data_IF_421351360372
#
_entry.id   IF_421351360372
#
_cell.length_a   1.000
_cell.length_b   1.000
_cell.length_c   1.000
_cell.angle_alpha   90.00
_cell.angle_beta   90.00
_cell.angle_gamma   90.00
#
_symmetry.space_group_name_H-M   'P 1'
#
loop_
_entity.id
_entity.type
_entity.pdbx_description
1 polymer ?
#
# COMPACT_ATOMS: atom_id res chain seq x y z
N UNK A 1 -35.36 -58.74 5.94
CA UNK A 1 -36.70 -57.72 5.53
C UNK A 1 -36.39 -57.20 4.82
N UNK A 2 -37.62 -57.02 3.42
CA UNK A 2 -37.56 -56.71 2.16
C UNK A 2 -36.76 -55.29 1.67
N UNK A 3 -36.29 -55.44 0.37
CA UNK A 3 -36.35 -54.20 -1.08
C UNK A 3 -37.56 -53.91 -0.74
N UNK A 4 -37.47 -52.41 -1.46
CA UNK A 4 -38.14 -51.65 -2.10
C UNK A 4 -37.35 -50.22 -2.55
N UNK A 5 -36.77 -50.06 -3.54
CA UNK A 5 -37.59 -49.76 -4.79
C UNK A 5 -38.02 -48.64 -4.52
N UNK A 6 -37.27 -47.33 -5.24
CA UNK A 6 -38.52 -46.28 -6.15
C UNK A 6 -37.65 -45.72 -6.91
N UNK A 7 -36.55 -45.74 -8.20
CA UNK A 7 -36.65 -44.85 -9.05
C UNK A 7 -37.17 -42.96 -9.15
N UNK A 8 -36.61 -42.44 -10.23
CA UNK A 8 -36.16 -42.18 -11.29
C UNK A 8 -36.10 -40.70 -12.03
N UNK A 9 -35.13 -40.39 -13.21
CA UNK A 9 -35.17 -39.30 -13.93
C UNK A 9 -34.40 -38.15 -13.06
N UNK A 10 -33.32 -37.64 -14.06
CA UNK A 10 -33.54 -37.49 -15.51
C UNK A 10 -33.91 -36.35 -16.17
N UNK A 11 -33.41 -35.21 -16.33
CA UNK A 11 -34.02 -34.43 -17.58
C UNK A 11 -32.97 -33.17 -17.25
N UNK A 12 -32.02 -32.74 -17.86
CA UNK A 12 -31.62 -32.39 -19.50
C UNK A 12 -32.63 -30.99 -19.56
N UNK A 13 -31.70 -29.77 -19.98
CA UNK A 13 -32.35 -28.36 -20.25
C UNK A 13 -30.87 -27.70 -20.65
N UNK A 14 -30.47 -27.57 -22.13
CA UNK A 14 -30.04 -26.08 -22.59
C UNK A 14 -30.47 -25.26 -22.72
N UNK A 15 -29.94 -24.37 -22.99
CA UNK A 15 -30.24 -22.67 -23.54
C UNK A 15 -29.39 -21.43 -22.79
N UNK A 16 -28.21 -21.17 -23.42
CA UNK A 16 -28.09 -20.06 -24.99
C UNK A 16 -28.37 -18.93 -24.10
N UNK A 17 -27.51 -17.80 -24.12
CA UNK A 17 -27.65 -16.83 -24.87
C UNK A 17 -28.04 -15.32 -24.47
N UNK A 18 -27.34 -14.10 -23.84
CA UNK A 18 -27.84 -13.08 -24.19
C UNK A 18 -26.62 -12.34 -23.60
N UNK A 19 -25.41 -11.56 -24.39
CA UNK A 19 -25.90 -10.68 -25.76
C UNK A 19 -25.29 -8.94 -24.90
N UNK A 20 -24.60 -8.40 -25.54
CA UNK A 20 -24.21 -7.17 -25.88
C UNK A 20 -24.59 -6.09 -24.54
N UNK A 21 -23.23 -5.12 -24.31
CA UNK A 21 -23.53 -3.85 -23.78
C UNK A 21 -22.37 -3.25 -23.20
N UNK A 22 -21.83 -2.76 -24.65
CA UNK A 22 -21.20 -1.09 -24.55
C UNK A 22 -20.07 -0.75 -23.50
N UNK A 23 -18.95 -1.24 -23.67
CA UNK A 23 -17.96 0.41 -23.58
C UNK A 23 -18.10 1.43 -22.47
N UNK A 24 -17.25 1.29 -21.77
CA UNK A 24 -16.84 2.54 -21.24
C UNK A 24 -15.22 2.15 -20.95
N UNK A 25 -14.62 3.10 -22.05
CA UNK A 25 -12.86 3.26 -22.16
C UNK A 25 -13.01 4.49 -20.76
N UNK A 26 -12.02 4.18 -19.72
CA UNK A 26 -11.41 5.07 -18.95
C UNK A 26 -10.17 5.02 -19.29
N UNK A 27 -9.26 5.29 -19.89
CA UNK A 27 -7.53 5.52 -20.47
C UNK A 27 -7.24 6.50 -19.28
N UNK A 28 -7.12 6.38 -18.16
CA UNK A 28 -6.30 6.92 -17.21
C UNK A 28 -4.80 6.82 -17.83
N UNK A 29 -4.59 7.56 -18.13
CA UNK A 29 -2.79 7.94 -18.92
C UNK A 29 -1.71 7.65 -17.75
N UNK A 30 -1.35 7.15 -17.99
CA UNK A 30 -0.03 6.16 -18.22
C UNK A 30 1.37 7.55 -18.40
N UNK A 31 0.91 8.50 -17.53
CA UNK A 31 1.88 9.64 -17.78
C UNK A 31 3.17 9.14 -17.91
N UNK A 32 4.19 9.08 -19.12
CA UNK A 32 5.62 8.41 -19.38
C UNK A 32 6.10 10.11 -18.47
N UNK A 33 6.22 9.35 -17.48
CA UNK A 33 7.27 10.00 -16.59
C UNK A 33 8.71 10.63 -17.19
N UNK A 34 9.38 11.75 -17.35
CA UNK A 34 10.78 12.12 -18.02
C UNK A 34 11.49 11.19 -17.57
N UNK A 35 12.32 10.23 -18.70
CA UNK A 35 13.06 9.09 -18.53
C UNK A 35 14.44 9.57 -17.18
N UNK A 36 14.70 10.85 -17.03
CA UNK A 36 15.78 11.43 -15.76
C UNK A 36 15.87 10.95 -14.69
N UNK A 37 13.63 11.54 -14.35
CA UNK A 37 13.57 11.15 -12.85
C UNK A 37 13.92 9.69 -12.16
N UNK A 38 13.59 9.16 -13.23
CA UNK A 38 13.36 7.58 -13.05
C UNK A 38 14.70 7.41 -12.37
N UNK A 39 16.18 7.63 -12.33
CA UNK A 39 17.35 6.93 -11.65
C UNK A 39 17.39 7.58 -10.51
N UNK A 40 16.92 8.78 -10.74
CA UNK A 40 17.19 9.46 -8.98
C UNK A 40 16.48 8.43 -7.88
N UNK A 41 15.20 8.34 -8.59
CA UNK A 41 14.29 7.76 -7.23
C UNK A 41 14.59 6.27 -7.40
N UNK A 42 15.00 5.63 -8.36
CA UNK A 42 15.16 4.10 -8.09
C UNK A 42 16.06 3.63 -6.92
N UNK A 43 17.14 4.44 -6.78
CA UNK A 43 18.17 4.43 -5.95
C UNK A 43 17.19 4.77 -4.00
N UNK A 44 16.47 5.87 -4.20
CA UNK A 44 16.34 5.96 -2.91
C UNK A 44 14.91 5.70 -2.49
N UNK A 45 14.11 4.96 -3.49
CA UNK A 45 13.00 3.93 -3.62
C UNK A 45 13.62 2.68 -2.70
N UNK A 46 15.11 1.75 -3.23
CA UNK A 46 15.03 1.08 -2.57
C UNK A 46 15.72 1.06 -1.42
N UNK A 47 16.59 2.15 -0.94
CA UNK A 47 16.96 2.61 0.43
C UNK A 47 15.55 2.65 1.13
N UNK A 48 14.73 3.05 0.85
CA UNK A 48 13.49 3.74 1.41
C UNK A 48 12.96 2.27 1.77
N UNK A 49 12.88 1.17 0.56
CA UNK A 49 12.46 -0.15 0.94
C UNK A 49 13.29 -1.17 2.00
N UNK A 50 14.38 -1.06 1.84
CA UNK A 50 15.29 -1.51 2.99
C UNK A 50 14.86 -1.27 4.39
N UNK A 51 14.67 0.02 4.45
CA UNK A 51 14.07 0.92 5.70
C UNK A 51 12.93 0.38 6.04
N UNK A 52 11.81 0.00 5.22
CA UNK A 52 10.62 -0.32 5.61
C UNK A 52 10.77 -2.07 5.92
N UNK A 53 11.31 -2.41 4.94
CA UNK A 53 11.53 -4.06 5.42
C UNK A 53 12.37 -4.48 7.15
N UNK A 54 13.00 -3.49 7.31
CA UNK A 54 14.39 -3.34 8.40
C UNK A 54 13.28 -3.44 9.43
N UNK A 55 12.42 -2.31 9.66
CA UNK A 55 11.02 -1.60 10.57
C UNK A 55 10.36 -2.37 10.60
N UNK A 56 9.69 -3.54 9.82
CA UNK A 56 8.46 -4.48 9.69
C UNK A 56 9.30 -5.51 10.04
N UNK A 57 10.40 -6.29 10.25
CA UNK A 57 11.02 -7.24 10.34
C UNK A 57 11.01 -7.26 12.18
N UNK A 58 11.43 -5.94 12.45
CA UNK A 58 10.93 -5.58 13.88
C UNK A 58 9.87 -5.95 14.46
N UNK A 59 9.26 -4.89 13.94
CA UNK A 59 7.57 -4.68 14.48
C UNK A 59 6.79 -5.98 14.48
N UNK A 60 6.63 -6.80 13.67
CA UNK A 60 5.51 -7.72 13.23
C UNK A 60 5.74 -8.73 14.69
N UNK A 61 7.45 -9.25 15.30
CA UNK A 61 6.66 -9.64 16.15
C UNK A 61 6.41 -9.57 17.22
N UNK A 62 6.27 -8.13 17.76
CA UNK A 62 5.54 -7.08 18.65
C UNK A 62 4.01 -6.79 18.61
N UNK A 63 3.95 -6.96 17.53
CA UNK A 63 2.81 -6.61 16.78
C UNK A 63 1.37 -8.30 16.91
N UNK A 64 2.25 -9.13 16.63
CA UNK A 64 1.99 -10.68 16.65
C UNK A 64 1.35 -10.79 18.55
N UNK A 65 2.52 -9.97 19.51
CA UNK A 65 1.71 -10.21 20.82
C UNK A 65 0.59 -9.53 21.26
N UNK A 66 0.15 -8.82 20.79
CA UNK A 66 -1.01 -7.72 20.44
C UNK A 66 -0.54 -6.51 21.28
N UNK A 67 0.46 -6.00 21.36
CA UNK A 67 0.70 -5.30 21.23
C UNK A 67 0.22 -3.73 20.11
N UNK A 68 -1.03 -2.97 20.71
CA UNK A 68 -1.40 -2.02 19.71
C UNK A 68 -0.70 -1.46 19.13
N UNK A 69 0.28 -0.78 20.05
CA UNK A 69 0.70 0.37 19.47
C UNK A 69 1.63 -0.04 17.76
N UNK A 70 2.69 -1.61 18.32
CA UNK A 70 2.93 -1.94 17.06
C UNK A 70 2.50 -2.62 15.63
N UNK A 71 1.16 -3.32 16.43
CA UNK A 71 -0.03 -3.07 14.98
C UNK A 71 -0.24 -2.14 14.24
N UNK A 72 -0.29 -0.71 15.30
CA UNK A 72 -0.70 0.28 14.32
C UNK A 72 0.13 0.95 13.26
N UNK A 73 1.76 0.62 13.87
CA UNK A 73 3.17 1.19 13.09
C UNK A 73 3.21 -0.23 12.04
N UNK A 74 2.31 -1.34 12.43
CA UNK A 74 3.02 -2.41 11.11
C UNK A 74 1.78 -2.20 10.29
N UNK A 75 0.87 -1.51 10.52
CA UNK A 75 -0.32 -1.11 9.22
C UNK A 75 0.29 -0.16 8.65
N UNK A 76 0.92 0.94 9.17
CA UNK A 76 0.98 2.13 8.15
C UNK A 76 2.19 1.95 7.51
N UNK A 77 3.34 1.14 7.80
CA UNK A 77 4.27 0.49 7.71
C UNK A 77 4.30 -0.41 5.96
N UNK A 78 3.30 -1.38 6.45
CA UNK A 78 2.78 -1.89 4.70
C UNK A 78 2.04 -1.39 4.05
N UNK A 79 1.45 0.02 3.87
CA UNK A 79 1.40 1.22 3.26
C UNK A 79 2.24 1.48 2.51
N UNK A 80 3.24 2.23 3.55
CA UNK A 80 4.42 2.31 2.58
C UNK A 80 5.07 1.77 2.11
N UNK A 81 5.11 0.69 2.29
CA UNK A 81 5.47 -0.66 1.42
C UNK A 81 4.47 -0.76 -0.19
N UNK A 82 3.71 -1.08 0.53
CA UNK A 82 2.68 -0.34 -1.05
C UNK A 82 2.60 0.85 -1.97
N UNK A 83 2.95 1.48 -1.38
CA UNK A 83 3.53 2.85 -1.85
C UNK A 83 4.38 3.11 -2.92
N UNK A 84 5.68 3.14 -2.23
CA UNK A 84 6.97 2.65 -2.70
C UNK A 84 6.92 1.79 -3.88
N UNK A 85 6.23 0.60 -3.70
CA UNK A 85 6.28 -0.15 -4.92
C UNK A 85 5.50 -0.10 -6.14
N UNK A 86 4.87 1.47 -6.07
CA UNK A 86 3.80 1.64 -6.93
C UNK A 86 2.55 0.92 -6.78
N UNK A 87 2.08 -0.05 -5.74
CA UNK A 87 0.87 -0.46 -5.85
C UNK A 87 0.44 -0.21 -4.52
N UNK A 88 -0.26 1.01 -4.44
CA UNK A 88 -1.39 1.33 -3.57
C UNK A 88 -2.69 0.59 -3.53
N UNK A 89 -2.70 -0.19 -2.72
CA UNK A 89 -4.11 -1.34 -2.70
C UNK A 89 -5.11 -0.17 -1.86
N UNK A 90 -4.73 0.30 -0.99
CA UNK A 90 -6.04 1.31 0.04
C UNK A 90 -5.75 2.95 -0.26
N UNK A 91 -6.54 3.61 0.05
CA UNK A 91 -6.34 5.05 0.08
C UNK A 91 -5.10 5.00 1.31
N UNK A 92 -4.29 5.93 1.49
CA UNK A 92 -3.32 6.64 2.61
C UNK A 92 -3.90 6.47 4.06
N UNK A 93 -3.67 6.18 4.82
CA UNK A 93 -3.72 6.53 6.08
C UNK A 93 -3.66 8.22 6.18
N UNK A 94 -4.38 8.53 7.18
CA UNK A 94 -4.27 9.80 7.59
C UNK A 94 -2.77 10.25 8.07
N UNK A 95 -2.93 12.08 8.48
CA UNK A 95 -1.67 12.18 8.64
C UNK A 95 -0.73 11.07 9.36
N UNK A 96 0.52 10.61 8.93
CA UNK A 96 1.16 9.33 9.65
C UNK A 96 1.94 9.89 10.87
N UNK A 97 1.55 8.75 11.70
CA UNK A 97 1.98 9.12 13.15
C UNK A 97 2.99 7.84 13.69
N UNK A 98 3.43 6.93 12.78
CA UNK A 98 4.17 5.98 13.44
C UNK A 98 5.58 6.38 14.13
N UNK A 99 6.08 7.68 13.58
CA UNK A 99 7.50 8.52 14.60
C UNK A 99 6.94 8.88 15.93
N UNK A 100 6.09 9.33 15.90
CA UNK A 100 5.44 9.70 17.13
C UNK A 100 5.16 8.61 18.24
N UNK A 101 4.77 7.52 17.33
CA UNK A 101 4.39 6.47 18.77
C UNK A 101 5.48 5.13 19.18
N UNK A 102 6.25 5.56 17.73
CA UNK A 102 7.70 5.00 18.01
C UNK A 102 8.81 5.81 18.73
N UNK A 103 8.60 6.87 18.37
CA UNK A 103 9.63 7.68 20.12
C UNK A 103 9.16 7.40 21.29
N UNK A 104 7.40 7.67 21.83
CA UNK A 104 6.76 7.75 22.68
C UNK A 104 7.04 5.88 23.24
N UNK A 105 7.03 4.98 22.31
CA UNK A 105 6.52 3.58 22.72
C UNK A 105 8.48 2.73 23.16
N UNK A 106 9.19 3.22 22.43
CA UNK A 106 10.32 2.65 21.90
C UNK A 106 11.71 3.63 22.34
N UNK A 107 11.54 4.77 22.48
CA UNK A 107 12.54 5.49 22.88
C UNK A 107 12.10 6.17 24.34
N UNK A 108 11.17 6.63 24.88
CA UNK A 108 10.69 6.99 26.05
C UNK A 108 10.83 6.19 27.22
N UNK A 109 9.92 4.93 27.09
CA UNK A 109 9.26 4.12 27.54
C UNK A 109 9.44 2.43 27.44
N UNK A 110 10.56 2.61 26.33
CA UNK A 110 10.89 1.25 26.08
C UNK A 110 12.84 1.17 25.34
N UNK A 111 13.64 0.19 25.40
CA UNK A 111 15.16 0.20 25.37
C UNK A 111 15.14 0.20 23.87
N UNK A 112 14.45 0.17 23.14
CA UNK A 112 14.68 0.61 21.36
C UNK A 112 14.83 1.71 20.69
N UNK A 113 15.94 2.52 21.24
CA UNK A 113 15.93 4.07 20.43
C UNK A 113 16.31 4.12 19.22
N UNK A 114 16.84 2.54 18.75
CA UNK A 114 17.64 2.75 17.23
C UNK A 114 16.44 2.52 16.32
N UNK A 115 15.22 1.79 16.67
CA UNK A 115 13.71 1.60 16.27
C UNK A 115 12.87 2.53 16.12
N UNK A 116 13.20 3.27 17.21
CA UNK A 116 12.18 4.54 17.24
C UNK A 116 12.77 5.59 16.29
N UNK A 117 14.38 5.69 16.28
CA UNK A 117 15.00 6.62 14.67
C UNK A 117 14.37 5.90 13.54
N UNK A 118 14.72 4.54 13.40
CA UNK A 118 14.32 4.17 12.22
C UNK A 118 12.72 4.02 11.36
N UNK A 119 12.15 3.91 12.65
CA UNK A 119 10.44 4.33 11.95
C UNK A 119 10.41 6.05 11.64
N UNK A 120 10.91 6.87 12.02
CA UNK A 120 10.99 8.06 12.13
C UNK A 120 11.84 8.40 10.52
N UNK A 121 12.35 7.58 10.66
CA UNK A 121 13.24 7.83 9.50
C UNK A 121 12.72 7.69 7.91
N UNK A 122 11.67 6.33 8.23
CA UNK A 122 10.63 5.84 7.66
C UNK A 122 9.79 6.70 7.04
N UNK A 123 8.83 7.41 7.98
CA UNK A 123 8.35 8.16 8.11
C UNK A 123 8.36 9.44 7.42
N UNK A 124 9.35 10.24 7.77
CA UNK A 124 10.21 11.55 7.07
C UNK A 124 10.57 11.31 5.43
N UNK A 125 11.00 10.40 5.40
CA UNK A 125 11.31 9.77 3.74
C UNK A 125 9.86 9.43 2.97
N UNK A 126 9.14 9.31 3.37
CA UNK A 126 7.82 8.78 2.74
C UNK A 126 6.68 10.09 2.83
N UNK A 127 6.57 10.89 4.06
CA UNK A 127 6.56 12.20 3.28
C UNK A 127 6.74 13.14 2.71
N UNK A 128 8.33 13.08 2.61
CA UNK A 128 8.92 14.08 1.67
C UNK A 128 9.04 13.39 0.07
N UNK A 129 8.62 12.25 -0.43
CA UNK A 129 7.76 11.35 -1.65
C UNK A 129 6.83 12.15 -1.96
N UNK A 130 5.65 11.74 -1.17
CA UNK A 130 4.48 12.09 -1.18
C UNK A 130 4.60 13.87 -1.75
N UNK A 131 4.79 14.47 -0.85
CA UNK A 131 4.76 16.32 -1.27
C UNK A 131 5.38 16.40 -2.82
N UNK A 132 6.78 15.72 -2.74
CA UNK A 132 7.31 16.12 -3.72
C UNK A 132 6.21 15.55 -5.46
N UNK A 133 6.06 13.93 -5.45
CA UNK A 133 4.73 13.36 -6.28
C UNK A 133 3.12 14.80 -6.13
N UNK A 134 3.42 15.33 -4.89
CA UNK A 134 1.77 16.45 -5.40
C UNK A 134 2.07 17.68 -5.75
N UNK A 135 3.49 17.93 -5.24
CA UNK A 135 4.18 19.34 -6.03
C UNK A 135 4.43 19.22 -7.25
N UNK A 136 4.79 18.06 -8.15
CA UNK A 136 4.85 17.72 -9.06
C UNK A 136 3.74 17.76 -10.41
N UNK A 137 2.84 17.09 -9.69
CA UNK A 137 1.09 17.20 -10.35
C UNK A 137 0.68 18.56 -9.99
N UNK A 138 1.08 19.44 -9.72
CA UNK A 138 0.33 20.55 -9.34
C UNK A 138 0.98 21.51 -10.19
N UNK A 139 2.27 21.23 -11.00
CA UNK A 139 2.89 22.04 -11.52
C UNK A 139 2.88 21.82 -12.75
N UNK A 140 2.47 20.40 -13.09
CA UNK A 140 1.82 19.94 -14.17
C UNK A 140 0.28 20.38 -14.86
N UNK A 141 -0.77 20.29 -13.63
CA UNK A 141 -2.14 21.27 -14.13
C UNK A 141 -1.53 22.49 -14.46
N UNK A 142 -1.07 23.41 -13.44
CA UNK A 142 -1.02 25.21 -13.80
C UNK A 142 -0.11 25.34 -15.42
N UNK A 143 1.19 24.49 -15.73
CA UNK A 143 1.71 24.62 -17.55
C UNK A 143 0.64 23.87 -18.14
N UNK A 144 -0.91 23.21 -18.46
CA UNK A 144 -1.85 23.29 -19.22
C UNK A 144 -2.91 24.14 -19.53
N UNK A 145 -2.60 25.68 -18.41
CA UNK A 145 -3.66 26.57 -18.43
C UNK A 145 -3.26 27.64 -19.61
N UNK A 146 -1.82 27.73 -19.87
CA UNK A 146 -1.10 28.72 -20.62
C UNK A 146 -0.77 28.23 -22.39
N UNK A 147 -1.87 27.78 -22.91
CA UNK A 147 -2.13 27.15 -24.37
C UNK A 147 -3.36 27.64 -25.01
#
# INVERSE_FOLDING_TARGET
>A
MSVNAVRAASREGHAQAAVFGLATMMIVGRQKRPFSLALFTGNMDEELLQKIDAALAEIRPMAAQAFAPAASIERQLAWCRNFVLDRPREDPPGPFSMGLIAVREFDMCGDRPELAALVNDVERLVQAKIQTLSCAQNAARRGHCDA
#
